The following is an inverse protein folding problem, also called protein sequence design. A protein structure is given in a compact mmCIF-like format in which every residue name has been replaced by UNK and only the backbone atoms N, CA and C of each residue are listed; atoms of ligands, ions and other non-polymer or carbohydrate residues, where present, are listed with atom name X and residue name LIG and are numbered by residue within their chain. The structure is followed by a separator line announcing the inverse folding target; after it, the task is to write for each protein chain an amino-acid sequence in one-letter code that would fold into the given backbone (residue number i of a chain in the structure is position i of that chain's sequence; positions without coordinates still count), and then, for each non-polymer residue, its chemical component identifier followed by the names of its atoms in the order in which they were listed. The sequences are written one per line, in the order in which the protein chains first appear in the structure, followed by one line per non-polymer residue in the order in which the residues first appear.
data_IF_090587002220
#
_entry.id   IF_090587002220
#
_cell.length_a   1.000
_cell.length_b   1.000
_cell.length_c   1.000
_cell.angle_alpha   90.00
_cell.angle_beta   90.00
_cell.angle_gamma   90.00
#
_symmetry.space_group_name_H-M   'P 1'
#
loop_
_entity.id
_entity.type
_entity.pdbx_description
1 polymer ?
#
# COMPACT_ATOMS: atom_id res chain seq x y z
N UNK A 1 -6.26 -3.48 9.13
CA UNK A 1 -6.75 -2.66 8.14
C UNK A 1 -8.16 -2.75 9.01
N UNK A 2 -8.81 -1.58 8.47
CA UNK A 2 -10.28 -1.32 9.11
C UNK A 2 -10.97 -1.54 7.66
N UNK A 3 -12.40 -1.85 7.85
CA UNK A 3 -13.19 -1.22 6.74
C UNK A 3 -13.83 0.14 6.65
N UNK A 4 -13.68 0.90 7.63
CA UNK A 4 -13.72 2.14 8.10
C UNK A 4 -12.48 2.22 8.21
N UNK A 5 -12.03 3.71 7.61
CA UNK A 5 -10.70 4.30 8.37
C UNK A 5 -10.75 6.11 8.68
N UNK A 6 -10.52 6.62 9.42
CA UNK A 6 -10.09 5.79 10.82
C UNK A 6 -11.40 4.86 11.65
N UNK A 7 -10.35 4.16 12.37
CA UNK A 7 -11.26 3.20 13.15
C UNK A 7 -11.99 4.17 14.52
N UNK A 8 -13.54 3.91 14.66
CA UNK A 8 -14.24 4.36 15.42
C UNK A 8 -14.03 4.90 16.72
N UNK A 9 -14.14 5.74 17.60
CA UNK A 9 -13.12 5.99 19.06
C UNK A 9 -13.68 4.80 19.80
N UNK A 10 -15.39 4.52 19.76
CA UNK A 10 -15.78 4.10 20.66
C UNK A 10 -16.41 2.23 19.81
N UNK A 11 -15.42 2.03 18.96
CA UNK A 11 -15.51 0.18 18.39
C UNK A 11 -14.66 -0.54 19.20
N UNK A 12 -15.37 -1.61 19.81
CA UNK A 12 -14.48 -2.46 20.41
C UNK A 12 -12.92 -3.23 20.54
N UNK A 13 -13.09 -2.91 19.32
CA UNK A 13 -11.47 -3.66 19.18
C UNK A 13 -10.02 -2.58 20.29
N UNK A 14 -10.86 -1.27 20.23
CA UNK A 14 -9.73 -0.75 20.92
C UNK A 14 -9.38 -0.84 22.44
N UNK A 15 -10.74 -1.64 23.08
CA UNK A 15 -10.48 -1.78 24.38
C UNK A 15 -10.61 -3.31 24.77
N UNK A 16 -10.65 -4.47 23.52
CA UNK A 16 -10.05 -5.97 23.46
C UNK A 16 -8.72 -5.96 24.11
N UNK A 17 -9.07 -6.98 25.03
CA UNK A 17 -7.24 -7.49 25.85
C UNK A 17 -7.03 -8.33 24.92
N UNK A 18 -6.93 -9.03 23.93
CA UNK A 18 -6.56 -9.89 22.96
C UNK A 18 -5.99 -9.25 21.69
N UNK A 19 -6.36 -7.85 21.29
CA UNK A 19 -6.46 -7.04 20.17
C UNK A 19 -4.82 -5.86 20.54
N UNK A 20 -4.19 -5.93 19.34
CA UNK A 20 -3.33 -5.20 19.28
C UNK A 20 -3.91 -3.90 17.68
N UNK A 21 -3.93 -2.58 17.68
CA UNK A 21 -4.49 -1.96 16.87
C UNK A 21 -3.17 -1.18 16.61
N UNK A 22 -2.55 -1.50 15.09
CA UNK A 22 -2.27 -0.27 14.78
C UNK A 22 -3.04 0.75 13.12
N UNK A 23 -2.44 1.98 13.11
CA UNK A 23 -3.40 2.91 12.42
C UNK A 23 -2.80 2.61 11.27
N UNK A 24 -2.80 1.32 10.72
CA UNK A 24 -2.57 1.23 8.95
C UNK A 24 -0.48 2.10 8.63
N UNK A 25 -0.25 1.39 9.85
CA UNK A 25 1.32 2.25 9.47
C UNK A 25 2.07 0.54 9.51
N UNK A 26 1.68 -0.31 8.86
CA UNK A 26 2.64 -1.74 8.74
C UNK A 26 3.25 -1.71 7.88
N UNK A 27 3.82 -0.62 6.73
CA UNK A 27 4.12 -0.54 5.39
C UNK A 27 4.14 0.42 5.02
N UNK A 28 4.54 1.82 5.36
CA UNK A 28 4.58 2.85 4.59
C UNK A 28 5.22 3.08 3.48
N UNK A 29 5.26 3.58 2.52
CA UNK A 29 5.78 3.84 1.57
C UNK A 29 7.15 4.51 1.66
N UNK A 30 8.12 3.93 1.82
CA UNK A 30 9.51 4.93 1.46
C UNK A 30 9.81 5.84 0.15
N UNK A 31 9.38 7.06 0.65
CA UNK A 31 9.80 8.01 -0.42
C UNK A 31 10.64 7.51 -1.77
N UNK A 32 12.07 7.16 -1.61
CA UNK A 32 13.18 7.11 -2.52
C UNK A 32 13.29 6.22 -2.67
N UNK A 33 12.76 5.01 -2.37
CA UNK A 33 12.60 3.68 -3.01
C UNK A 33 12.04 3.55 -4.04
N UNK A 34 10.23 4.83 -3.97
CA UNK A 34 9.26 4.98 -4.88
C UNK A 34 9.95 5.41 -5.81
N UNK A 35 10.60 6.82 -5.64
CA UNK A 35 10.80 7.59 -6.85
C UNK A 35 11.89 7.02 -7.72
N UNK A 36 12.81 5.94 -6.99
CA UNK A 36 14.25 4.79 -7.69
C UNK A 36 13.09 3.98 -8.17
N UNK A 37 11.78 3.18 -8.02
CA UNK A 37 11.01 2.55 -8.77
C UNK A 37 10.22 2.86 -10.17
N UNK A 38 10.05 4.27 -9.78
CA UNK A 38 9.49 4.62 -11.01
C UNK A 38 10.41 5.43 -12.02
N UNK A 39 11.36 5.76 -11.48
CA UNK A 39 12.64 6.37 -12.57
C UNK A 39 12.66 4.94 -13.36
N UNK A 40 12.85 3.82 -13.11
CA UNK A 40 13.33 2.32 -13.65
C UNK A 40 12.33 2.07 -14.26
N UNK A 41 10.98 2.19 -13.65
CA UNK A 41 9.72 2.24 -14.93
C UNK A 41 10.08 2.72 -16.05
N UNK A 42 10.00 3.78 -16.12
CA UNK A 42 9.91 4.61 -17.12
C UNK A 42 10.79 4.62 -18.39
N UNK A 43 12.02 4.61 -17.61
CA UNK A 43 13.18 3.89 -18.28
C UNK A 43 13.19 3.32 -19.34
N UNK A 44 12.37 1.94 -18.82
CA UNK A 44 11.85 0.45 -19.83
C UNK A 44 10.74 1.00 -20.34
N UNK A 45 9.99 1.78 -20.17
CA UNK A 45 8.90 1.77 -21.06
C UNK A 45 9.25 2.99 -22.21
N UNK A 46 10.40 3.97 -22.10
CA UNK A 46 10.70 4.60 -23.02
C UNK A 46 11.47 3.73 -24.06
N UNK A 47 12.40 2.65 -23.63
CA UNK A 47 13.08 1.76 -24.33
C UNK A 47 12.01 0.48 -25.29
N UNK A 48 10.59 0.62 -24.93
CA UNK A 48 9.77 0.10 -25.48
C UNK A 48 9.79 -1.50 -24.54
N UNK A 49 10.18 -1.32 -23.29
CA UNK A 49 9.94 -2.37 -22.43
C UNK A 49 8.50 -2.06 -21.85
N UNK A 50 8.70 -3.63 -21.30
CA UNK A 50 7.62 -3.51 -19.94
C UNK A 50 7.72 -2.99 -18.61
N UNK A 51 7.05 -2.37 -17.92
CA UNK A 51 7.41 -1.96 -16.67
C UNK A 51 7.09 -3.04 -15.79
N UNK A 52 7.65 -3.24 -14.42
CA UNK A 52 7.53 -4.27 -13.42
C UNK A 52 6.26 -3.53 -12.86
N UNK A 53 5.98 -4.74 -12.15
CA UNK A 53 4.69 -4.29 -11.50
C UNK A 53 3.44 -4.07 -11.68
N UNK A 54 3.40 -4.38 -12.92
CA UNK A 54 1.79 -4.00 -13.84
C UNK A 54 1.00 -4.73 -13.36
N UNK A 55 -0.16 -3.86 -13.13
CA UNK A 55 -1.34 -4.41 -12.64
C UNK A 55 -2.32 -4.82 -14.13
N UNK A 56 -2.68 -6.68 -13.28
CA UNK A 56 -3.66 -7.04 -14.22
C UNK A 56 -4.92 -6.50 -13.75
N UNK A 57 -5.66 -5.71 -14.79
CA UNK A 57 -7.03 -5.11 -14.45
C UNK A 57 -8.47 -5.86 -14.14
N UNK A 58 -7.95 -7.45 -15.07
CA UNK A 58 -9.35 -8.02 -15.15
C UNK A 58 -9.15 -9.32 -13.87
N UNK A 59 -8.28 -9.30 -13.06
CA UNK A 59 -8.02 -9.90 -11.76
C UNK A 59 -8.06 -8.97 -10.51
N UNK A 60 -8.23 -7.46 -10.72
CA UNK A 60 -8.49 -6.40 -9.75
C UNK A 60 -6.99 -6.18 -9.35
N UNK A 61 -5.68 -6.88 -9.18
CA UNK A 61 -4.78 -6.90 -8.96
C UNK A 61 -3.73 -6.80 -9.67
#
# INVERSE_FOLDING_TARGET
MFAEEPLPHGHPLWSHPSVAVTPHIAAITLRRQAVEQIAANLRKLAAGQAADGRVERGNGY
#
